data_IF_801403621639
#
_entry.id   IF_801403621639
#
_cell.length_a   1.000
_cell.length_b   1.000
_cell.length_c   1.000
_cell.angle_alpha   90.00
_cell.angle_beta   90.00
_cell.angle_gamma   90.00
#
_symmetry.space_group_name_H-M   'P 1'
#
loop_
_entity.id
_entity.type
_entity.pdbx_description
1 polymer ?
#
# COMPACT_ATOMS: atom_id res chain seq x y z
N UNK A 1 23.23 11.21 -5.21
CA UNK A 1 22.16 12.41 -5.53
C UNK A 1 22.07 12.20 -7.07
N UNK A 2 20.98 10.58 -6.91
CA UNK A 2 21.22 10.20 -8.40
C UNK A 2 19.78 10.80 -8.73
N UNK A 3 19.20 10.99 -9.87
CA UNK A 3 18.20 11.96 -10.47
C UNK A 3 17.41 10.37 -10.74
N UNK A 4 16.07 10.08 -9.90
CA UNK A 4 15.24 9.48 -10.53
C UNK A 4 14.23 10.19 -11.23
N UNK A 5 14.52 9.71 -12.69
CA UNK A 5 13.71 10.14 -13.67
C UNK A 5 12.89 8.93 -13.89
N UNK A 6 12.17 9.01 -12.69
CA UNK A 6 10.70 8.68 -12.49
C UNK A 6 9.60 8.46 -14.06
N UNK A 7 9.72 7.62 -14.82
CA UNK A 7 9.09 7.69 -16.19
C UNK A 7 7.69 8.13 -15.96
N UNK A 8 7.34 9.45 -16.65
CA UNK A 8 6.23 10.32 -16.47
C UNK A 8 4.92 9.51 -16.78
N UNK A 9 4.57 8.06 -16.01
CA UNK A 9 3.49 7.10 -15.78
C UNK A 9 2.19 8.09 -15.25
N UNK A 10 1.61 8.45 -16.05
CA UNK A 10 0.66 9.41 -15.73
C UNK A 10 -0.62 8.62 -15.04
N UNK A 11 -0.88 8.62 -14.20
CA UNK A 11 -1.93 7.61 -14.09
C UNK A 11 -3.68 8.03 -14.31
N UNK A 12 -3.93 6.90 -14.95
CA UNK A 12 -6.05 7.38 -15.32
C UNK A 12 -6.82 7.62 -14.58
N UNK A 13 -6.37 7.66 -13.17
CA UNK A 13 -6.91 8.21 -11.79
C UNK A 13 -7.07 9.44 -12.19
N UNK A 14 -8.42 9.79 -12.37
CA UNK A 14 -8.83 11.21 -12.02
C UNK A 14 -7.65 11.91 -10.66
N UNK A 15 -7.48 13.19 -11.15
CA UNK A 15 -6.77 13.79 -9.53
C UNK A 15 -7.27 13.93 -7.90
N UNK A 16 -8.52 14.18 -8.53
CA UNK A 16 -9.82 14.66 -7.55
C UNK A 16 -10.09 12.90 -6.53
N UNK A 17 -9.90 12.10 -7.01
CA UNK A 17 -9.75 10.91 -6.58
C UNK A 17 -8.46 10.20 -6.03
N UNK A 18 -7.47 10.46 -6.67
CA UNK A 18 -6.09 10.14 -6.21
C UNK A 18 -6.07 10.85 -4.75
N UNK A 19 -6.66 12.18 -5.01
CA UNK A 19 -6.69 13.04 -3.32
C UNK A 19 -7.31 11.99 -2.23
N UNK A 20 -8.68 11.61 -2.82
CA UNK A 20 -9.35 10.89 -1.72
C UNK A 20 -8.48 9.58 -1.58
N UNK A 21 -8.02 8.90 -2.24
CA UNK A 21 -6.97 7.81 -2.63
C UNK A 21 -6.10 7.69 -0.98
N UNK A 22 -5.03 9.23 -1.52
CA UNK A 22 -4.47 9.48 -0.37
C UNK A 22 -4.69 9.67 0.98
N UNK A 23 -5.84 10.45 1.19
CA UNK A 23 -6.62 10.81 2.18
C UNK A 23 -6.70 9.43 3.29
N UNK A 24 -7.36 8.12 2.18
CA UNK A 24 -7.64 7.31 2.85
C UNK A 24 -6.34 6.27 2.80
N UNK A 25 -5.21 6.54 2.51
CA UNK A 25 -3.75 6.30 2.64
C UNK A 25 -3.45 5.26 1.88
N UNK A 26 -3.82 5.48 0.66
CA UNK A 26 -3.35 4.87 -0.92
C UNK A 26 -2.68 5.04 -1.18
N UNK A 27 -1.50 4.75 -1.71
CA UNK A 27 -0.49 5.36 -2.60
C UNK A 27 -0.69 5.00 -4.22
N UNK A 28 -1.11 5.21 -5.10
CA UNK A 28 -0.86 5.25 -7.15
C UNK A 28 0.05 4.84 -7.36
N UNK A 29 -0.11 3.86 -7.98
CA UNK A 29 1.42 3.18 -8.50
C UNK A 29 1.40 2.74 -10.34
N UNK A 30 1.73 3.56 -10.87
CA UNK A 30 1.56 3.63 -12.39
C UNK A 30 0.60 3.94 -12.84
N UNK A 31 0.07 3.31 -13.65
CA UNK A 31 -1.13 3.93 -14.27
C UNK A 31 -2.83 3.66 -14.19
N UNK A 32 -2.90 2.47 -13.31
CA UNK A 32 -4.44 2.34 -12.73
C UNK A 32 -4.18 1.05 -11.27
N UNK A 33 -3.14 1.25 -10.59
CA UNK A 33 -3.05 0.35 -9.89
C UNK A 33 -2.38 1.39 -8.49
N UNK A 34 -2.86 0.48 -7.40
CA UNK A 34 -2.75 1.45 -5.97
C UNK A 34 -2.35 0.22 -4.32
N UNK A 35 -1.43 0.95 -3.63
CA UNK A 35 -0.73 0.11 -2.52
C UNK A 35 -1.34 0.63 -1.28
N UNK A 36 -1.64 0.00 -0.25
CA UNK A 36 -1.92 0.42 1.14
C UNK A 36 -1.14 -0.13 1.71
N UNK A 37 -0.63 0.06 2.58
CA UNK A 37 0.13 -0.64 4.01
C UNK A 37 -1.14 -0.51 5.09
N UNK A 38 -1.47 -2.53 5.04
CA UNK A 38 -2.73 -2.77 6.05
C UNK A 38 -2.46 -2.52 7.71
N UNK A 39 -3.34 -2.32 7.99
CA UNK A 39 -3.41 -2.10 9.25
C UNK A 39 -2.78 -2.48 10.49
N UNK A 40 -2.80 -4.20 9.83
CA UNK A 40 -2.14 -5.38 10.86
C UNK A 40 -0.98 -5.46 10.10
N UNK A 41 -0.34 -4.89 9.32
CA UNK A 41 0.90 -4.66 8.81
C UNK A 41 1.73 -3.31 9.83
N UNK A 42 0.99 -2.51 9.81
CA UNK A 42 1.53 -0.99 10.93
C UNK A 42 1.30 -1.61 12.25
N UNK A 43 0.25 -2.72 12.68
CA UNK A 43 0.55 -3.10 13.87
C UNK A 43 1.98 -4.06 14.75
N UNK A 44 2.14 -4.99 13.27
CA UNK A 44 2.82 -5.89 13.66
C UNK A 44 4.25 -5.33 13.75
N UNK A 45 4.60 -4.48 12.67
CA UNK A 45 5.87 -3.64 12.95
C UNK A 45 6.13 -2.66 14.54
N UNK A 46 4.75 -2.72 14.85
CA UNK A 46 4.60 -1.58 15.55
C UNK A 46 4.65 -2.91 16.92
N UNK A 47 5.05 -4.34 17.21
CA UNK A 47 4.86 -4.96 18.17
C UNK A 47 3.31 -4.92 18.94
N UNK A 48 2.21 -4.59 18.01
CA UNK A 48 1.24 -4.30 18.78
C UNK A 48 -0.19 -5.56 18.30
N UNK A 49 0.51 -6.36 17.56
CA UNK A 49 -0.24 -7.38 17.13
C UNK A 49 0.10 -8.21 15.78
N UNK A 50 -0.75 -9.24 15.23
CA UNK A 50 -0.77 -9.35 13.96
C UNK A 50 -1.79 -9.85 13.51
N UNK A 51 -2.21 -10.25 12.17
CA UNK A 51 -4.09 -10.53 12.00
C UNK A 51 -4.43 -11.92 11.79
N UNK A 52 -5.57 -12.41 11.24
CA UNK A 52 -6.12 -13.48 11.84
C UNK A 52 -5.43 -14.37 11.13
N UNK A 53 -5.11 -14.05 9.64
CA UNK A 53 -3.77 -14.85 8.67
C UNK A 53 -2.94 -15.38 9.36
N UNK A 54 -1.98 -14.80 9.87
CA UNK A 54 -0.92 -15.09 11.09
C UNK A 54 -1.25 -16.14 11.37
N UNK A 55 -2.31 -16.35 12.36
CA UNK A 55 -3.13 -17.01 13.32
C UNK A 55 -3.30 -19.05 13.05
N UNK A 56 -4.01 -18.17 11.91
CA UNK A 56 -4.65 -19.92 11.05
C UNK A 56 -3.79 -20.26 9.58
N UNK A 57 -3.10 -19.14 8.79
CA UNK A 57 -2.00 -20.04 8.18
C UNK A 57 -0.58 -20.03 8.16
N UNK A 58 -0.30 -19.13 8.98
CA UNK A 58 1.11 -19.13 9.95
C UNK A 58 1.85 -17.48 8.46
N UNK A 59 0.90 -16.92 8.21
CA UNK A 59 1.93 -15.45 7.40
C UNK A 59 1.71 -14.57 8.19
N UNK A 60 3.16 -14.04 7.75
CA UNK A 60 3.72 -13.13 8.87
C UNK A 60 3.16 -11.87 8.14
N UNK A 61 2.19 -11.03 8.89
CA UNK A 61 1.59 -9.86 8.66
C UNK A 61 2.37 -8.37 8.70
N UNK A 62 3.66 -8.89 8.90
CA UNK A 62 4.47 -7.43 8.89
C UNK A 62 4.86 -7.54 7.18
N UNK A 63 5.22 -8.90 6.24
CA UNK A 63 5.66 -9.02 5.06
C UNK A 63 4.74 -9.20 4.44
N UNK A 64 3.07 -8.75 4.39
CA UNK A 64 2.16 -8.83 3.89
C UNK A 64 2.42 -7.68 2.56
N UNK A 65 1.90 -7.82 1.61
CA UNK A 65 1.78 -6.45 0.98
C UNK A 65 0.10 -6.55 0.38
N UNK A 66 -0.40 -5.49 0.74
CA UNK A 66 -1.62 -5.13 0.65
C UNK A 66 -1.81 -4.28 -0.83
N UNK A 67 -2.22 -4.54 -2.06
CA UNK A 67 -2.78 -3.71 -3.29
C UNK A 67 -3.17 -4.23 -4.19
N UNK A 68 -3.96 -3.52 -4.90
CA UNK A 68 -4.45 -3.68 -6.46
C UNK A 68 -4.30 -3.25 -7.35
N UNK A 69 -4.27 -4.43 -8.75
CA UNK A 69 -4.27 -4.50 -10.17
C UNK A 69 -5.08 -2.87 -10.43
#
# INVERSE_FOLDING_TARGET
MAHLSLPLIKPVVPLAKQLDMRNAGFLVVGRHSAVKACHYTKSSLACKGTCYKSRFYGIASHRCVQMSP
#
